data_IF_656464109182
#
_entry.id   IF_656464109182
#
_cell.length_a   1.000
_cell.length_b   1.000
_cell.length_c   1.000
_cell.angle_alpha   90.00
_cell.angle_beta   90.00
_cell.angle_gamma   90.00
#
_symmetry.space_group_name_H-M   'P 1'
#
loop_
_entity.id
_entity.type
_entity.pdbx_description
1 polymer ?
#
# COMPACT_ATOMS: atom_id res chain seq x y z
N UNK A 1 16.37 -9.33 -13.99
CA UNK A 1 15.97 -8.05 -13.30
C UNK A 1 14.33 -7.61 -13.62
N UNK A 2 14.54 -7.24 -14.83
CA UNK A 2 13.18 -6.60 -15.36
C UNK A 2 11.34 -6.80 -14.42
N UNK A 3 11.93 -8.29 -14.06
CA UNK A 3 10.39 -8.63 -13.41
C UNK A 3 9.92 -8.41 -12.32
N UNK A 4 10.95 -8.64 -10.89
CA UNK A 4 10.76 -8.06 -9.77
C UNK A 4 10.18 -6.68 -9.74
N UNK A 5 10.81 -5.53 -10.20
CA UNK A 5 10.36 -4.28 -10.62
C UNK A 5 9.07 -4.12 -11.14
N UNK A 6 8.43 -4.96 -12.34
CA UNK A 6 7.44 -4.67 -12.60
C UNK A 6 6.09 -5.03 -11.58
N UNK A 7 6.67 -5.96 -10.51
CA UNK A 7 5.77 -6.87 -10.15
C UNK A 7 5.41 -5.60 -8.91
N UNK A 8 7.02 -4.88 -8.37
CA UNK A 8 6.59 -3.65 -7.52
C UNK A 8 6.22 -2.69 -7.73
N UNK A 9 6.24 -1.95 -9.44
CA UNK A 9 4.98 -1.28 -9.39
C UNK A 9 3.75 -1.49 -9.41
N UNK A 10 3.39 -2.48 -9.48
CA UNK A 10 1.78 -3.12 -9.40
C UNK A 10 1.75 -3.16 -7.67
N UNK A 11 2.15 -3.59 -6.98
CA UNK A 11 1.98 -3.42 -5.57
C UNK A 11 2.02 -2.19 -5.21
N UNK A 12 2.86 -0.99 -5.17
CA UNK A 12 2.44 0.33 -5.04
C UNK A 12 1.44 0.83 -5.53
N UNK A 13 0.84 0.26 -6.60
CA UNK A 13 -0.25 0.86 -7.36
C UNK A 13 -1.73 0.64 -6.71
N UNK A 14 -1.22 -1.19 -6.43
CA UNK A 14 -2.66 -1.60 -5.65
C UNK A 14 -2.81 -0.88 -4.27
N UNK A 15 -1.66 -0.51 -3.64
CA UNK A 15 -1.79 0.07 -2.49
C UNK A 15 -2.07 1.96 -2.18
N UNK A 16 -2.03 1.97 -3.11
CA UNK A 16 -2.42 3.30 -3.74
C UNK A 16 -4.14 3.41 -3.81
N UNK A 17 -4.85 2.69 -4.64
CA UNK A 17 -6.38 2.33 -5.01
C UNK A 17 -6.45 1.81 -3.68
N UNK A 18 -5.74 0.52 -2.71
CA UNK A 18 -6.78 0.27 -1.35
C UNK A 18 -7.13 1.71 -0.30
N UNK A 19 -5.48 2.52 -0.36
CA UNK A 19 -5.91 4.15 0.22
C UNK A 19 -6.83 4.63 -0.18
N UNK A 20 -6.94 4.66 -1.44
CA UNK A 20 -7.74 5.82 -1.63
C UNK A 20 -9.74 5.17 -1.43
N UNK A 21 -9.50 3.80 -1.72
CA UNK A 21 -10.95 3.40 -1.36
C UNK A 21 -11.11 3.54 -0.32
N UNK A 22 -10.07 3.17 0.98
CA UNK A 22 -10.43 3.84 2.30
C UNK A 22 -10.78 5.02 2.40
N UNK A 23 -10.30 5.93 1.98
CA UNK A 23 -10.34 7.37 2.15
C UNK A 23 -12.16 7.47 1.55
N UNK A 24 -12.58 7.13 0.70
CA UNK A 24 -13.81 7.24 -0.11
C UNK A 24 -14.62 7.03 0.98
N UNK A 25 -14.18 5.41 1.55
CA UNK A 25 -15.22 4.98 2.41
C UNK A 25 -15.46 5.61 4.06
N UNK A 26 -14.54 5.91 4.31
CA UNK A 26 -14.46 6.80 5.39
C UNK A 26 -15.28 8.46 5.19
N UNK A 27 -15.43 9.01 4.00
CA UNK A 27 -15.67 10.20 3.77
C UNK A 27 -17.24 9.70 3.48
N UNK A 28 -17.44 9.12 2.95
CA UNK A 28 -19.10 8.75 1.81
C UNK A 28 -20.13 7.72 3.03
N UNK A 29 -19.50 7.23 4.23
CA UNK A 29 -20.33 6.31 5.15
C UNK A 29 -20.47 7.22 6.56
N UNK A 30 -21.28 7.80 6.64
CA UNK A 30 -21.73 8.39 8.29
C UNK A 30 -21.53 7.58 9.19
N UNK A 31 -22.21 6.51 8.74
CA UNK A 31 -22.33 5.69 9.92
C UNK A 31 -21.57 4.65 10.10
N UNK A 32 -20.63 4.64 9.20
CA UNK A 32 -19.23 3.63 9.83
C UNK A 32 -17.56 4.44 10.11
N UNK A 33 -17.71 5.40 10.65
CA UNK A 33 -16.47 5.74 10.31
C UNK A 33 -15.51 4.95 11.08
N UNK A 34 -15.29 4.46 11.50
CA UNK A 34 -14.25 3.66 12.59
C UNK A 34 -13.93 2.30 11.55
N UNK A 35 -14.69 1.79 10.40
CA UNK A 35 -14.16 1.20 9.35
C UNK A 35 -13.60 1.63 8.44
N UNK A 36 -13.65 2.84 8.17
CA UNK A 36 -12.70 3.81 7.00
C UNK A 36 -11.14 3.86 7.70
N UNK A 37 -11.23 4.35 8.87
CA UNK A 37 -10.30 4.35 9.66
C UNK A 37 -9.22 3.21 9.43
N UNK A 38 -9.89 2.17 9.79
CA UNK A 38 -9.61 0.79 9.99
C UNK A 38 -8.73 0.18 8.66
N UNK A 39 -9.31 0.27 7.47
CA UNK A 39 -9.10 0.29 6.39
C UNK A 39 -7.73 1.10 6.10
N UNK A 40 -7.74 2.47 5.90
CA UNK A 40 -6.77 3.32 5.86
C UNK A 40 -5.34 3.12 6.84
N UNK A 41 -5.28 2.64 8.28
CA UNK A 41 -4.61 1.80 9.06
C UNK A 41 -4.04 0.82 8.40
N UNK A 42 -4.74 -0.35 8.10
CA UNK A 42 -4.20 -1.38 7.55
C UNK A 42 -3.76 -0.75 5.70
N UNK A 43 -3.94 0.06 5.71
CA UNK A 43 -3.69 -0.26 4.26
C UNK A 43 -2.17 0.97 4.02
N UNK A 44 -2.27 1.96 4.95
CA UNK A 44 -1.12 2.34 5.50
C UNK A 44 0.41 1.65 5.86
N UNK A 45 -0.12 0.66 6.49
CA UNK A 45 0.56 -0.65 7.18
C UNK A 45 1.08 -1.35 6.20
N UNK A 46 0.55 -1.65 5.47
CA UNK A 46 0.69 -2.50 3.93
C UNK A 46 1.77 -1.39 2.90
N UNK A 47 1.65 -0.67 3.14
CA UNK A 47 2.52 0.28 2.09
C UNK A 47 3.77 0.34 2.82
N UNK A 48 3.81 1.40 3.75
CA UNK A 48 4.92 0.70 4.79
C UNK A 48 5.96 -0.39 4.34
N UNK A 49 5.30 -1.99 4.51
CA UNK A 49 6.17 -3.14 4.89
C UNK A 49 6.52 -3.29 2.79
N UNK A 50 5.57 -2.90 2.10
CA UNK A 50 5.97 -2.64 0.85
C UNK A 50 7.06 -2.23 0.57
N UNK A 51 7.19 -0.63 1.05
CA UNK A 51 8.51 0.05 0.38
C UNK A 51 9.62 -0.40 1.37
N UNK A 52 9.56 -1.05 2.70
CA UNK A 52 10.53 -1.50 3.32
C UNK A 52 11.23 -2.83 2.53
N UNK A 53 10.30 -3.65 1.91
CA UNK A 53 10.46 -5.18 0.99
C UNK A 53 10.97 -4.41 0.12
N UNK A 54 10.79 -3.43 -0.86
CA UNK A 54 11.89 -3.30 -1.63
C UNK A 54 13.60 -2.89 -1.39
N UNK A 55 13.43 -1.77 -0.65
CA UNK A 55 14.71 -1.37 -0.03
C UNK A 55 15.66 -2.47 0.67
N UNK A 56 15.02 -3.65 1.28
CA UNK A 56 16.08 -4.89 1.17
C UNK A 56 16.19 -5.95 -0.37
N UNK A 57 14.99 -5.70 -1.50
CA UNK A 57 15.58 -5.89 -2.73
C UNK A 57 16.49 -5.29 -3.28
N UNK A 58 16.71 -4.06 -3.44
CA UNK A 58 17.62 -2.61 -3.52
C UNK A 58 18.53 -3.15 -3.42
N UNK A 59 19.22 -3.36 -2.32
CA UNK A 59 20.59 -3.58 -1.48
C UNK A 59 21.08 -5.12 -1.61
N UNK A 60 20.28 -5.57 -2.17
CA UNK A 60 20.58 -7.13 -2.59
C UNK A 60 21.62 -7.26 -3.74
N UNK A 61 21.06 -6.20 -4.90
CA UNK A 61 21.14 -6.21 -6.28
C UNK A 61 22.80 -5.11 -6.24
N UNK A 62 23.36 -5.02 -5.19
CA UNK A 62 24.84 -4.00 -4.93
C UNK A 62 25.84 -4.99 -4.08
N UNK A 63 26.00 -6.49 -4.18
CA UNK A 63 27.05 -7.09 -3.81
C UNK A 63 27.14 -8.05 -4.69
#
# INVERSE_FOLDING_TARGET
MAQKLKDYKKFIFFSIILISLGVTFTNTIDDVPSLGVVFIAIGGLFFIIGMSKKKKADNKSSD
#
